data_IF_348256349801
#
_entry.id   IF_348256349801
#
_cell.length_a   1.000
_cell.length_b   1.000
_cell.length_c   1.000
_cell.angle_alpha   90.00
_cell.angle_beta   90.00
_cell.angle_gamma   90.00
#
_symmetry.space_group_name_H-M   'P 1'
#
loop_
_entity.id
_entity.type
_entity.pdbx_description
1 polymer ?
#
# COMPACT_ATOMS: atom_id res chain seq x y z
N UNK A 1 37.28 -16.34 -9.79
CA UNK A 1 36.36 -17.07 -9.32
C UNK A 1 35.49 -16.57 -8.54
N UNK A 2 34.55 -15.74 -9.31
CA UNK A 2 33.27 -15.28 -8.11
C UNK A 2 32.14 -15.79 -8.98
N UNK A 3 31.52 -16.69 -8.17
CA UNK A 3 30.05 -16.64 -8.31
C UNK A 3 29.17 -15.42 -7.22
N UNK A 4 28.30 -14.77 -8.32
CA UNK A 4 27.49 -13.57 -7.15
C UNK A 4 26.55 -14.23 -6.68
N UNK A 5 25.69 -13.68 -5.60
CA UNK A 5 25.38 -13.60 -4.48
C UNK A 5 23.59 -14.00 -5.80
N UNK A 6 23.54 -13.55 -6.55
CA UNK A 6 22.43 -14.04 -7.42
C UNK A 6 21.69 -15.03 -7.93
N UNK A 7 23.12 -15.94 -7.70
CA UNK A 7 23.23 -17.98 -8.00
C UNK A 7 22.71 -18.32 -6.31
N UNK A 8 22.65 -17.71 -5.28
CA UNK A 8 22.55 -18.07 -3.94
C UNK A 8 21.10 -18.07 -3.97
N UNK A 9 20.34 -17.03 -4.30
CA UNK A 9 19.20 -16.70 -4.10
C UNK A 9 18.10 -17.50 -5.29
N UNK A 10 19.45 -17.66 -6.33
CA UNK A 10 18.66 -18.60 -7.23
C UNK A 10 18.47 -20.14 -6.77
N UNK A 11 19.41 -20.40 -6.46
CA UNK A 11 19.46 -21.91 -5.63
C UNK A 11 18.62 -21.78 -4.12
N UNK A 12 18.45 -20.64 -3.60
CA UNK A 12 17.23 -21.05 -2.40
C UNK A 12 15.56 -20.81 -2.98
N UNK A 13 15.32 -20.28 -4.12
CA UNK A 13 14.30 -20.66 -4.76
C UNK A 13 13.82 -21.79 -5.45
N UNK A 14 15.20 -22.60 -5.58
CA UNK A 14 14.79 -24.00 -6.28
C UNK A 14 14.97 -24.94 -4.99
N UNK A 15 15.41 -24.43 -4.19
CA UNK A 15 15.93 -25.60 -3.05
C UNK A 15 14.22 -25.71 -1.82
N UNK A 16 13.37 -24.52 -2.44
CA UNK A 16 11.94 -25.37 -1.50
C UNK A 16 11.61 -25.89 -2.86
N UNK A 17 11.63 -27.28 -2.82
CA UNK A 17 11.28 -27.92 -3.67
C UNK A 17 9.91 -28.72 -2.66
N UNK A 18 8.54 -27.67 -2.12
CA UNK A 18 7.54 -27.64 -2.53
C UNK A 18 6.70 -27.05 -4.46
N UNK A 19 7.44 -28.04 -4.89
CA UNK A 19 7.24 -27.86 -6.18
C UNK A 19 5.41 -28.33 -6.62
N UNK A 20 5.47 -26.69 -6.32
CA UNK A 20 3.54 -26.30 -7.37
C UNK A 20 3.94 -26.94 -8.85
N UNK A 21 3.78 -28.31 -9.03
CA UNK A 21 3.63 -28.24 -10.16
C UNK A 21 3.01 -27.35 -11.27
N UNK A 22 3.55 -26.17 -11.70
CA UNK A 22 2.57 -25.16 -12.27
C UNK A 22 2.68 -25.78 -13.97
N UNK A 23 2.81 -26.66 -14.75
CA UNK A 23 2.14 -27.21 -15.46
C UNK A 23 1.35 -28.72 -15.29
N UNK A 24 0.61 -28.76 -14.08
CA UNK A 24 -0.84 -29.94 -14.06
C UNK A 24 -1.17 -28.84 -14.93
N UNK A 25 -1.52 -30.05 -16.05
CA UNK A 25 -2.38 -29.47 -17.40
C UNK A 25 -4.27 -30.28 -16.60
N UNK A 26 -4.43 -29.67 -15.57
CA UNK A 26 -5.59 -30.32 -14.89
C UNK A 26 -6.65 -28.90 -14.19
N UNK A 27 -5.71 -27.63 -14.37
CA UNK A 27 -7.01 -26.17 -14.05
C UNK A 27 -6.95 -25.72 -15.37
N UNK A 28 -8.21 -25.82 -15.59
CA UNK A 28 -9.39 -25.11 -16.28
C UNK A 28 -9.18 -23.63 -16.92
N UNK A 29 -8.66 -23.16 -18.08
CA UNK A 29 -8.00 -22.16 -18.61
C UNK A 29 -8.75 -21.01 -17.62
N UNK A 30 -9.71 -20.76 -17.78
CA UNK A 30 -10.98 -20.18 -16.79
C UNK A 30 -10.68 -19.83 -15.18
N UNK A 31 -9.99 -21.09 -14.62
CA UNK A 31 -9.81 -20.76 -13.18
C UNK A 31 -8.06 -20.08 -13.34
N UNK A 32 -7.43 -20.52 -13.91
CA UNK A 32 -6.08 -20.37 -14.27
C UNK A 32 -5.63 -18.71 -14.28
N UNK A 33 -6.76 -18.05 -15.38
CA UNK A 33 -6.99 -16.85 -15.93
C UNK A 33 -7.88 -15.86 -14.34
N UNK A 34 -8.71 -16.25 -14.16
CA UNK A 34 -9.10 -15.99 -12.85
C UNK A 34 -8.27 -15.90 -12.07
N UNK A 35 -7.20 -17.13 -11.31
CA UNK A 35 -6.30 -16.54 -10.39
C UNK A 35 -4.98 -15.83 -10.56
N UNK A 36 -5.08 -16.04 -11.61
CA UNK A 36 -3.50 -15.25 -11.92
C UNK A 36 -3.41 -13.65 -12.41
N UNK A 37 -4.76 -13.07 -12.29
CA UNK A 37 -5.09 -11.78 -12.76
C UNK A 37 -4.38 -11.38 -13.96
N UNK A 38 -4.34 -12.08 -14.95
CA UNK A 38 -3.32 -11.58 -15.73
C UNK A 38 -4.38 -10.97 -17.11
N UNK A 39 -5.93 -11.06 -16.92
CA UNK A 39 -6.77 -10.72 -17.96
C UNK A 39 -7.03 -8.94 -17.24
N UNK A 40 -6.56 -8.27 -16.27
CA UNK A 40 -6.27 -7.03 -15.58
C UNK A 40 -5.03 -6.63 -16.30
N UNK A 41 -4.10 -7.25 -16.60
CA UNK A 41 -2.61 -6.42 -17.03
C UNK A 41 -2.56 -6.42 -18.45
N UNK A 42 -3.54 -7.24 -19.01
CA UNK A 42 -2.95 -7.72 -20.60
C UNK A 42 -4.58 -6.66 -20.81
N UNK A 43 -6.15 -6.56 -20.06
CA UNK A 43 -6.47 -5.53 -20.41
C UNK A 43 -5.68 -3.94 -20.14
N UNK A 44 -5.28 -3.83 -19.17
CA UNK A 44 -4.68 -2.50 -18.70
C UNK A 44 -3.54 -1.97 -20.23
N UNK A 45 -2.92 -2.77 -20.88
CA UNK A 45 -1.75 -3.14 -21.67
C UNK A 45 -2.25 -2.55 -23.04
N UNK A 46 -3.56 -3.65 -23.14
CA UNK A 46 -4.42 -3.03 -24.46
C UNK A 46 -4.69 -1.59 -24.62
N UNK A 47 -5.34 -1.17 -23.00
CA UNK A 47 -5.43 0.24 -23.08
C UNK A 47 -4.85 1.44 -23.64
N UNK A 48 -3.64 1.61 -22.74
CA UNK A 48 -2.35 2.38 -22.91
C UNK A 48 -1.65 1.72 -24.25
N UNK A 49 -1.65 0.72 -25.05
CA UNK A 49 -1.28 0.33 -26.10
C UNK A 49 -2.26 1.57 -27.24
N UNK A 50 -3.74 1.72 -27.21
CA UNK A 50 -4.50 2.02 -28.19
C UNK A 50 -4.66 3.78 -28.05
N UNK A 51 -4.21 4.12 -26.41
CA UNK A 51 -3.65 5.71 -25.95
C UNK A 51 -2.87 5.99 -27.08
N UNK A 52 -1.66 5.53 -26.88
CA UNK A 52 -0.15 6.09 -27.12
C UNK A 52 0.09 5.22 -28.91
N UNK A 53 -1.03 5.20 -29.78
CA UNK A 53 -0.23 4.18 -30.66
C UNK A 53 0.89 4.44 -31.84
N UNK A 54 1.17 5.90 -31.83
CA UNK A 54 2.21 6.35 -33.09
C UNK A 54 3.62 6.36 -31.71
N UNK A 55 3.45 6.23 -30.41
CA UNK A 55 4.68 6.05 -29.80
C UNK A 55 4.88 4.43 -29.94
N UNK A 56 3.97 3.13 -29.86
CA UNK A 56 4.49 2.19 -29.50
C UNK A 56 4.52 1.62 -30.49
N UNK A 57 3.81 1.58 -32.03
CA UNK A 57 4.17 0.96 -33.37
C UNK A 57 5.34 0.88 -33.86
N UNK A 58 5.78 2.20 -33.36
CA UNK A 58 6.73 2.56 -34.11
C UNK A 58 8.06 1.60 -33.62
N UNK A 59 8.24 0.52 -32.59
CA UNK A 59 9.04 0.19 -31.99
C UNK A 59 8.51 -1.22 -31.55
N UNK A 60 7.33 -1.75 -32.35
CA UNK A 60 6.86 -3.10 -32.58
C UNK A 60 5.59 -3.06 -31.66
N UNK A 61 4.63 -3.70 -31.61
CA UNK A 61 4.07 -3.81 -30.75
C UNK A 61 4.49 -5.19 -29.50
N UNK A 62 5.10 -6.25 -30.39
CA UNK A 62 5.38 -7.75 -29.39
C UNK A 62 6.60 -6.73 -28.34
N UNK A 63 7.33 -6.13 -28.93
CA UNK A 63 8.54 -5.31 -27.60
C UNK A 63 8.17 -4.65 -26.76
N UNK A 64 6.38 -3.91 -27.09
CA UNK A 64 5.77 -2.85 -26.11
C UNK A 64 5.30 -4.05 -25.07
N UNK A 65 4.63 -5.17 -25.59
CA UNK A 65 4.29 -6.29 -24.30
C UNK A 65 5.35 -7.00 -23.35
N UNK A 66 6.24 -7.24 -24.47
CA UNK A 66 7.57 -7.61 -23.94
C UNK A 66 7.84 -6.90 -22.44
N UNK A 67 8.42 -5.99 -22.69
CA UNK A 67 8.45 -4.55 -21.90
C UNK A 67 7.70 -4.20 -20.82
N UNK A 68 6.15 -4.64 -21.33
CA UNK A 68 4.84 -4.34 -19.69
C UNK A 68 4.90 -5.40 -19.04
N UNK A 69 4.75 -6.02 -19.84
CA UNK A 69 4.74 -7.91 -18.43
C UNK A 69 6.43 -7.75 -17.80
N UNK A 70 7.58 -7.32 -18.69
CA UNK A 70 8.94 -7.31 -17.40
C UNK A 70 8.71 -6.27 -16.23
N UNK A 71 7.94 -5.55 -16.81
CA UNK A 71 7.81 -3.83 -15.58
C UNK A 71 6.60 -5.08 -14.67
N UNK A 72 5.69 -5.14 -14.91
CA UNK A 72 4.57 -6.26 -14.07
C UNK A 72 5.61 -6.92 -13.31
N UNK A 73 6.32 -8.19 -13.64
CA UNK A 73 7.48 -8.93 -13.07
C UNK A 73 8.24 -8.34 -12.50
N UNK A 74 8.50 -7.22 -12.27
CA UNK A 74 9.76 -6.65 -11.80
C UNK A 74 9.05 -5.70 -10.48
N UNK A 75 7.63 -5.34 -10.51
CA UNK A 75 6.97 -4.64 -9.68
C UNK A 75 7.04 -3.15 -9.76
N UNK A 76 7.44 -2.49 -11.37
CA UNK A 76 7.27 -1.76 -11.34
C UNK A 76 6.05 -0.70 -12.29
N UNK A 77 5.50 -1.31 -12.52
CA UNK A 77 4.10 -0.85 -13.16
C UNK A 77 3.19 -0.34 -12.66
N UNK A 78 3.43 0.27 -11.43
CA UNK A 78 2.54 0.58 -9.89
C UNK A 78 2.96 2.39 -10.24
N UNK A 79 4.14 2.50 -10.52
CA UNK A 79 4.85 3.75 -10.25
C UNK A 79 3.64 4.77 -11.45
N UNK A 80 3.22 6.26 -10.79
CA UNK A 80 2.37 6.85 -11.49
C UNK A 80 1.33 6.47 -11.87
N UNK A 81 0.48 5.71 -11.37
CA UNK A 81 -0.95 4.91 -11.58
C UNK A 81 -1.85 5.47 -10.81
N UNK A 82 -3.11 5.34 -11.64
CA UNK A 82 -4.40 5.72 -10.74
C UNK A 82 -4.72 4.79 -9.21
N UNK A 83 -4.83 5.10 -8.55
CA UNK A 83 -5.57 4.28 -7.38
C UNK A 83 -6.26 3.14 -7.70
N UNK A 84 -6.93 3.23 -8.72
CA UNK A 84 -8.11 1.70 -8.96
C UNK A 84 -7.16 0.91 -9.68
N UNK A 85 -6.21 1.43 -10.41
CA UNK A 85 -5.42 0.45 -11.18
C UNK A 85 -4.30 -0.36 -9.80
N UNK A 86 -3.93 0.48 -8.87
CA UNK A 86 -2.91 -0.01 -7.79
C UNK A 86 -3.19 -1.14 -6.85
N UNK A 87 -4.89 -0.50 -6.57
CA UNK A 87 -5.40 -1.33 -5.98
C UNK A 87 -5.72 -2.88 -6.12
N UNK A 88 -5.61 -2.73 -7.74
CA UNK A 88 -6.47 -3.83 -8.85
C UNK A 88 -6.53 -5.31 -7.93
N UNK A 89 -5.01 -5.61 -7.67
CA UNK A 89 -4.61 -6.65 -7.75
C UNK A 89 -3.99 -7.31 -6.63
N UNK A 90 -3.40 -8.32 -5.98
CA UNK A 90 -2.93 -8.58 -4.96
C UNK A 90 -1.12 -8.07 -5.06
N UNK A 91 -0.51 -8.98 -6.34
CA UNK A 91 0.50 -8.11 -6.74
C UNK A 91 0.33 -6.77 -6.82
N UNK A 92 -0.18 -6.05 -7.47
CA UNK A 92 0.01 -4.26 -7.61
C UNK A 92 -0.07 -3.89 -6.21
N UNK A 93 -1.17 -4.09 -5.33
CA UNK A 93 -0.79 -3.65 -3.92
C UNK A 93 0.36 -4.08 -3.15
N UNK A 94 0.91 -5.69 -3.60
CA UNK A 94 2.30 -6.07 -2.87
C UNK A 94 3.51 -5.15 -3.59
N UNK A 95 3.50 -4.69 -4.88
CA UNK A 95 4.31 -4.17 -5.44
C UNK A 95 4.44 -2.38 -4.89
N UNK A 96 3.21 -1.96 -4.97
CA UNK A 96 3.36 -0.51 -4.74
C UNK A 96 3.87 -0.37 -3.31
N UNK A 97 3.46 -1.17 -2.32
CA UNK A 97 3.89 -1.30 -0.72
C UNK A 97 5.68 -1.19 -0.74
N UNK A 98 6.74 -2.16 -1.63
CA UNK A 98 7.83 -2.14 -1.81
C UNK A 98 7.82 -1.27 -3.15
N UNK A 99 7.60 -0.40 -3.64
CA UNK A 99 8.05 0.83 -4.17
C UNK A 99 8.02 1.70 -3.32
N UNK A 100 7.03 2.07 -2.24
CA UNK A 100 6.95 3.15 -1.46
C UNK A 100 7.93 2.78 -0.28
N UNK A 101 7.89 1.85 -0.12
CA UNK A 101 9.40 1.22 0.74
C UNK A 101 10.83 1.37 0.28
N UNK A 102 10.66 1.11 -0.99
CA UNK A 102 12.54 1.53 -1.74
C UNK A 102 12.56 3.18 -1.60
N UNK A 103 11.56 3.75 -2.04
CA UNK A 103 11.55 5.41 -2.12
C UNK A 103 12.27 6.11 -0.89
N UNK A 104 10.95 5.74 0.48
CA UNK A 104 11.02 6.76 1.13
C UNK A 104 12.26 5.82 2.77
N UNK A 105 12.35 4.73 2.76
CA UNK A 105 13.51 3.85 3.46
C UNK A 105 14.36 4.63 4.13
N UNK A 106 14.68 5.78 3.65
CA UNK A 106 15.55 6.70 4.11
C UNK A 106 15.16 7.81 5.01
N UNK A 107 13.89 8.02 5.09
CA UNK A 107 12.98 8.54 6.35
C UNK A 107 13.38 7.97 7.68
N UNK A 108 13.02 6.48 7.30
CA UNK A 108 12.68 5.67 8.84
C UNK A 108 14.46 5.69 9.04
N UNK A 109 15.32 5.62 8.81
CA UNK A 109 17.09 5.39 8.60
C UNK A 109 17.35 6.79 9.21
N UNK A 110 17.28 7.95 8.77
CA UNK A 110 17.28 9.71 9.48
C UNK A 110 16.66 9.37 11.15
N UNK A 111 15.45 8.67 11.27
CA UNK A 111 14.53 8.28 12.23
C UNK A 111 13.87 9.30 12.44
N UNK A 112 13.28 10.25 11.65
CA UNK A 112 12.33 11.19 11.27
C UNK A 112 10.96 11.04 11.14
N UNK A 113 10.34 11.18 12.44
CA UNK A 113 8.86 11.18 12.49
C UNK A 113 7.70 11.79 11.50
N UNK A 114 6.67 11.30 11.27
CA UNK A 114 6.17 12.26 9.98
C UNK A 114 4.73 12.30 10.31
N UNK A 115 3.97 12.84 10.47
CA UNK A 115 2.39 13.31 10.28
C UNK A 115 2.06 12.45 9.23
N UNK A 116 0.39 12.35 9.37
CA UNK A 116 -0.40 11.33 8.89
C UNK A 116 -0.35 11.92 6.67
N UNK A 117 -0.48 13.60 7.13
CA UNK A 117 -0.33 14.12 5.87
C UNK A 117 0.77 14.39 5.21
N UNK A 118 1.96 14.20 5.57
CA UNK A 118 3.37 13.76 5.05
C UNK A 118 2.79 12.53 4.57
N UNK A 119 2.98 11.86 5.07
CA UNK A 119 3.37 10.66 4.33
C UNK A 119 1.99 10.18 3.53
N UNK A 120 0.39 10.62 3.73
CA UNK A 120 -0.21 11.07 2.47
C UNK A 120 0.62 11.70 0.69
N UNK A 121 1.16 12.64 1.50
CA UNK A 121 1.90 13.43 0.23
C UNK A 121 2.79 12.76 -0.29
N UNK A 122 3.40 11.57 0.52
CA UNK A 122 4.57 11.11 0.16
C UNK A 122 4.19 9.79 -1.03
N UNK A 123 2.63 9.15 -0.82
CA UNK A 123 2.03 8.16 -1.24
C UNK A 123 2.22 8.63 -2.49
N UNK A 124 0.98 10.39 -2.63
CA UNK A 124 1.09 11.26 -3.98
C UNK A 124 1.79 10.99 -4.98
N UNK A 125 3.07 11.11 -4.65
CA UNK A 125 3.79 11.70 -5.56
C UNK A 125 4.00 10.09 -6.19
N UNK A 126 3.90 9.12 -5.54
CA UNK A 126 3.73 8.02 -6.47
C UNK A 126 2.44 7.36 -7.29
N UNK A 127 1.50 7.59 -6.45
CA UNK A 127 -0.14 7.80 -6.76
C UNK A 127 -0.66 8.88 -6.69
N UNK A 128 -1.02 9.76 -8.21
CA UNK A 128 -1.34 11.06 -7.58
C UNK A 128 -2.57 10.92 -7.47
N UNK A 129 -3.87 9.99 -7.22
CA UNK A 129 -5.01 10.20 -6.51
C UNK A 129 -4.92 9.35 -5.50
N UNK A 130 -4.09 9.12 -4.69
CA UNK A 130 -4.43 8.35 -3.48
C UNK A 130 -4.76 8.65 -2.62
N UNK A 131 -5.46 7.94 -1.89
CA UNK A 131 -7.24 8.10 -0.73
C UNK A 131 -6.50 8.60 0.06
N UNK A 132 -7.00 9.48 0.97
CA UNK A 132 -7.08 9.90 2.34
C UNK A 132 -7.36 8.93 3.39
N UNK A 133 -8.77 8.35 3.06
CA UNK A 133 -8.99 7.53 3.95
C UNK A 133 -8.20 6.35 4.32
N UNK A 134 -7.73 5.52 3.46
CA UNK A 134 -6.55 4.88 3.28
C UNK A 134 -5.44 5.16 4.39
N UNK A 135 -4.58 6.04 4.30
CA UNK A 135 -3.65 6.72 5.41
C UNK A 135 -3.96 6.97 6.19
N UNK A 136 -4.77 7.34 6.37
CA UNK A 136 -6.27 8.05 7.78
C UNK A 136 -6.23 6.55 8.77
N UNK A 137 -6.87 5.39 7.96
CA UNK A 137 -6.95 4.03 8.58
C UNK A 137 -5.48 3.93 8.76
N UNK A 138 -4.53 3.62 8.03
CA UNK A 138 -3.38 3.19 8.63
C UNK A 138 -2.96 4.16 9.91
N UNK A 139 -3.30 4.95 9.53
CA UNK A 139 -2.53 6.01 10.75
C UNK A 139 -3.32 5.49 12.28
N UNK A 140 -4.91 5.10 12.26
CA UNK A 140 -5.46 5.15 13.38
C UNK A 140 -5.01 3.96 13.72
N UNK A 141 -4.10 2.79 13.00
CA UNK A 141 -3.75 1.40 13.60
C UNK A 141 -2.31 1.58 14.53
N UNK A 142 -1.68 2.74 14.10
CA UNK A 142 -0.52 3.65 15.22
C UNK A 142 -0.72 3.83 16.04
N UNK A 143 -1.44 5.20 15.60
CA UNK A 143 -1.80 6.49 16.92
C UNK A 143 -2.99 6.19 17.41
N UNK A 144 -3.43 6.74 18.47
CA UNK A 144 -4.84 6.46 19.30
C UNK A 144 -5.92 7.40 18.63
N UNK A 145 -7.22 7.16 19.19
CA UNK A 145 -8.17 8.04 18.06
C UNK A 145 -8.15 9.41 18.83
N UNK A 146 -7.85 10.12 19.96
CA UNK A 146 -7.24 11.13 20.29
C UNK A 146 -5.83 12.23 19.39
N UNK A 147 -5.42 11.02 19.07
CA UNK A 147 -3.82 11.78 18.86
C UNK A 147 -3.35 11.38 17.13
N UNK A 148 -3.90 11.95 16.75
CA UNK A 148 -3.98 11.56 14.81
C UNK A 148 -3.06 12.76 13.91
N UNK A 149 -2.90 13.95 15.06
CA UNK A 149 -2.03 14.55 14.76
C UNK A 149 -0.50 14.78 15.09
N UNK A 150 -0.39 13.23 15.54
CA UNK A 150 0.76 12.78 16.33
C UNK A 150 1.77 12.33 14.85
N UNK A 151 2.94 12.00 14.96
CA UNK A 151 4.53 12.17 14.33
C UNK A 151 4.51 10.46 14.75
N UNK A 152 4.62 10.21 12.97
CA UNK A 152 4.46 8.42 13.46
C UNK A 152 5.99 8.25 12.65
N UNK A 153 6.70 6.77 13.37
CA UNK A 153 7.83 6.64 12.74
C UNK A 153 7.46 5.98 11.35
N UNK A 154 8.97 5.72 10.68
CA UNK A 154 8.44 5.21 9.27
C UNK A 154 8.09 3.87 9.28
N UNK A 155 8.57 3.25 10.41
CA UNK A 155 8.46 1.47 10.11
C UNK A 155 7.27 1.26 10.95
N UNK A 156 6.57 1.56 11.80
CA UNK A 156 5.15 2.03 12.34
C UNK A 156 4.32 2.46 11.32
N UNK A 157 4.35 3.04 10.98
CA UNK A 157 3.58 3.15 9.41
C UNK A 157 3.77 2.71 8.35
N UNK A 158 4.25 1.98 7.68
CA UNK A 158 4.65 0.82 7.01
C UNK A 158 3.78 0.00 7.07
N UNK A 159 4.10 -0.88 8.20
CA UNK A 159 3.63 -2.05 8.81
C UNK A 159 2.09 -1.53 8.45
N UNK A 160 1.70 -0.69 9.57
CA UNK A 160 0.40 -0.34 9.56
C UNK A 160 -0.32 -0.13 8.02
N UNK A 161 0.13 0.74 7.18
CA UNK A 161 -0.21 0.53 5.74
C UNK A 161 -0.46 -0.71 5.03
N UNK A 162 0.65 -1.55 5.09
CA UNK A 162 1.12 -2.45 4.64
C UNK A 162 -0.25 -3.73 4.90
N UNK A 163 -0.72 -3.62 5.91
CA UNK A 163 -1.79 -4.44 6.65
C UNK A 163 -3.35 -3.83 6.26
N UNK A 164 -3.67 -2.31 6.56
CA UNK A 164 -4.60 -1.99 6.21
C UNK A 164 -4.78 -1.75 4.42
N UNK A 165 -3.39 -1.43 3.62
CA UNK A 165 -3.56 -1.22 1.81
C UNK A 165 -4.16 -3.17 1.34
N UNK A 166 -3.48 -3.95 1.99
CA UNK A 166 -3.29 -5.83 1.34
C UNK A 166 -4.65 -5.74 1.37
N UNK A 167 -4.99 -5.95 2.87
CA UNK A 167 -6.39 -6.80 3.09
C UNK A 167 -7.37 -5.76 3.48
N UNK A 168 -7.76 -4.76 2.83
CA UNK A 168 -8.94 -3.93 3.13
C UNK A 168 -10.18 -4.71 2.82
N UNK A 169 -10.32 -5.27 1.87
CA UNK A 169 -11.86 -5.89 2.06
C UNK A 169 -12.22 -6.56 2.89
N UNK A 170 -10.91 -7.41 3.50
CA UNK A 170 -11.37 -8.00 4.83
C UNK A 170 -11.08 -7.48 6.16
N UNK A 171 -10.73 -6.93 6.27
CA UNK A 171 -10.70 -5.71 7.07
C UNK A 171 -11.66 -4.79 7.72
N UNK A 172 -12.47 -4.09 6.43
CA UNK A 172 -13.58 -3.22 6.54
C UNK A 172 -14.43 -4.76 6.61
N UNK A 173 -14.43 -5.86 6.46
CA UNK A 173 -15.70 -6.85 6.90
C UNK A 173 -15.69 -7.39 8.42
N UNK A 174 -14.51 -7.69 8.84
CA UNK A 174 -14.26 -7.54 10.38
C UNK A 174 -14.88 -6.14 11.25
N UNK A 175 -14.24 -4.77 10.68
CA UNK A 175 -15.08 -4.10 11.53
C UNK A 175 -16.27 -3.94 11.42
N UNK A 176 -17.18 -4.32 10.51
CA UNK A 176 -19.05 -4.39 10.80
C UNK A 176 -18.93 -5.29 11.66
N UNK A 177 -18.61 -6.54 11.71
CA UNK A 177 -18.32 -7.81 12.77
C UNK A 177 -17.95 -7.18 14.06
N UNK A 178 -17.03 -6.19 14.51
CA UNK A 178 -16.79 -5.46 15.35
C UNK A 178 -17.61 -4.62 16.13
N UNK A 179 -18.06 -3.83 15.08
CA UNK A 179 -19.43 -2.85 15.32
C UNK A 179 -20.46 -3.45 15.55
N UNK A 180 -21.11 -4.70 15.09
CA UNK A 180 -21.71 -5.47 15.28
C UNK A 180 -22.30 -5.88 16.97
N UNK A 181 -21.07 -6.56 16.85
CA UNK A 181 -20.45 -7.00 18.07
C UNK A 181 -20.50 -5.97 19.38
N UNK A 182 -20.19 -4.86 19.47
CA UNK A 182 -20.27 -3.58 20.53
C UNK A 182 -21.74 -3.20 20.50
N UNK A 183 -22.32 -3.09 19.63
CA UNK A 183 -23.96 -2.80 19.41
C UNK A 183 -24.76 -4.58 20.36
N UNK A 184 -24.12 -5.23 20.75
CA UNK A 184 -25.21 -6.58 21.40
C UNK A 184 -25.56 -7.52 20.36
N UNK A 185 -25.18 -7.31 19.26
CA UNK A 185 -25.58 -8.34 18.08
C UNK A 185 -24.79 -9.45 18.34
N UNK A 186 -25.65 -10.36 19.08
CA UNK A 186 -24.78 -11.47 19.13
C UNK A 186 -24.82 -12.63 17.87
N UNK A 187 -24.25 -13.65 17.62
CA UNK A 187 -24.56 -14.84 16.52
C UNK A 187 -25.51 -15.93 17.03
N UNK A 188 -25.54 -16.08 18.29
CA UNK A 188 -26.75 -16.47 18.83
C UNK A 188 -28.65 -15.44 19.30
N UNK A 189 -28.12 -14.10 18.58
CA UNK A 189 -29.29 -13.56 19.21
C UNK A 189 -30.58 -14.07 18.38
N UNK A 190 -31.31 -15.07 18.89
CA UNK A 190 -32.82 -15.03 18.72
C UNK A 190 -33.35 -13.79 18.36
N UNK A 191 -33.85 -13.13 17.03
CA UNK A 191 -34.76 -12.53 16.93
C UNK A 191 -36.30 -13.02 17.08
N UNK A 192 -36.93 -12.73 18.53
CA UNK A 192 -38.34 -13.19 18.44
C UNK A 192 -39.04 -11.79 17.97
N UNK A 193 -40.26 -12.41 16.94
CA UNK A 193 -40.79 -11.54 16.35
C UNK A 193 -42.17 -11.17 17.39
N UNK A 194 -41.65 -10.34 18.35
CA UNK A 194 -42.47 -9.63 19.16
C UNK A 194 -43.75 -8.19 18.25
N UNK A 195 -44.37 -9.17 17.80
CA UNK A 195 -46.09 -8.11 17.41
C UNK A 195 -45.97 -7.12 18.07
N UNK A 196 -46.17 -5.60 17.39
CA UNK A 196 -46.41 -4.57 17.99
C UNK A 196 -47.47 -4.37 18.95
N UNK A 197 -46.83 -3.60 20.19
CA UNK A 197 -47.92 -2.78 20.83
C UNK A 197 -47.26 -1.22 21.19
N UNK A 198 -47.87 -0.58 20.44
CA UNK A 198 -47.97 0.81 21.15
C UNK A 198 -48.49 0.94 22.68
N UNK A 199 -47.47 1.30 23.41
CA UNK A 199 -48.05 1.66 24.74
C UNK A 199 -47.23 2.37 25.55
N UNK A 200 -47.28 3.87 25.46
CA UNK A 200 -47.12 4.60 26.83
C UNK A 200 -45.12 4.82 27.53
N UNK A 201 -44.76 5.94 26.70
CA UNK A 201 -43.77 6.51 27.57
C UNK A 201 -44.31 6.82 29.24
N UNK A 202 -43.38 6.35 30.23
CA UNK A 202 -43.78 8.05 31.06
C UNK A 202 -42.17 8.29 31.20
N UNK A 203 -41.50 9.37 30.67
CA UNK A 203 -40.71 10.46 30.94
C UNK A 203 -41.30 10.46 32.53
N UNK A 204 -39.80 10.33 33.81
CA UNK A 204 -39.49 11.53 34.66
C UNK A 204 -38.58 10.92 35.77
N UNK A 205 -37.67 10.98 36.17
CA UNK A 205 -36.65 11.56 37.61
C UNK A 205 -35.93 10.20 38.36
N UNK A 206 -34.43 10.51 37.83
CA UNK A 206 -33.98 10.07 39.18
C UNK A 206 -34.05 8.49 40.15
N UNK A 207 -32.92 7.92 39.95
CA UNK A 207 -32.38 7.59 40.30
C UNK A 207 -30.76 7.48 40.48
N UNK A 208 -29.80 8.48 41.06
CA UNK A 208 -28.48 8.43 40.98
C UNK A 208 -28.06 7.57 42.25
N UNK A 209 -27.16 6.54 41.10
CA UNK A 209 -26.02 5.76 42.19
C UNK A 209 -26.32 4.47 41.87
N UNK A 210 -25.48 4.02 40.72
CA UNK A 210 -25.12 2.73 39.77
C UNK A 210 -25.02 2.55 38.68
N UNK A 211 -24.30 3.80 38.08
CA UNK A 211 -23.57 3.08 36.78
C UNK A 211 -22.21 3.90 36.84
N UNK A 212 -21.63 3.84 38.30
CA UNK A 212 -20.20 3.51 38.02
C UNK A 212 -19.38 2.15 37.78
N UNK A 213 -19.76 2.60 36.18
CA UNK A 213 -19.37 0.74 36.03
C UNK A 213 -18.96 0.83 34.59
N UNK A 214 -18.86 1.54 33.73
CA UNK A 214 -18.12 2.04 32.54
C UNK A 214 -16.97 1.63 32.37
N UNK A 215 -16.40 0.69 33.06
CA UNK A 215 -15.19 -0.08 32.31
C UNK A 215 -15.55 -1.59 31.81
N UNK A 216 -15.19 -1.12 30.74
CA UNK A 216 -15.14 -2.26 29.38
C UNK A 216 -15.11 -2.47 28.15
N UNK A 217 -14.21 -1.17 27.62
CA UNK A 217 -14.84 -0.95 26.40
C UNK A 217 -13.93 -1.83 24.92
N UNK A 218 -14.42 -2.34 24.93
CA UNK A 218 -13.76 -3.94 24.21
C UNK A 218 -15.02 -4.83 23.83
N UNK A 219 -14.65 -5.54 22.94
CA UNK A 219 -15.59 -6.65 22.38
C UNK A 219 -15.18 -7.81 23.12
N UNK A 220 -15.39 -9.12 23.64
CA UNK A 220 -15.05 -10.16 23.73
C UNK A 220 -14.29 -10.87 22.60
N UNK A 221 -13.06 -11.51 23.14
CA UNK A 221 -11.94 -11.80 22.04
C UNK A 221 -12.27 -12.91 21.44
N UNK A 222 -13.12 -13.73 22.51
CA UNK A 222 -13.39 -15.38 22.08
C UNK A 222 -14.30 -15.16 20.76
N UNK A 223 -15.26 -14.33 21.27
CA UNK A 223 -16.89 -14.14 20.24
C UNK A 223 -16.18 -13.56 18.97
N UNK A 224 -15.26 -12.67 19.29
CA UNK A 224 -14.65 -11.94 17.80
C UNK A 224 -14.07 -13.08 16.70
N UNK A 225 -13.17 -13.73 17.95
CA UNK A 225 -12.24 -14.78 16.87
C UNK A 225 -13.05 -16.06 16.43
N UNK A 226 -14.39 -16.64 17.11
CA UNK A 226 -15.23 -17.35 16.04
C UNK A 226 -16.16 -16.79 14.92
N UNK A 227 -16.26 -15.28 14.86
CA UNK A 227 -16.86 -14.28 14.01
C UNK A 227 -15.79 -14.39 12.74
N UNK A 228 -14.99 -14.11 13.47
CA UNK A 228 -13.71 -14.26 12.10
C UNK A 228 -13.40 -15.30 11.43
N UNK A 229 -13.37 -16.42 12.09
CA UNK A 229 -12.98 -17.65 11.67
C UNK A 229 -14.54 -18.09 10.43
N UNK A 230 -15.82 -17.72 10.98
CA UNK A 230 -16.12 -17.99 10.44
C UNK A 230 -16.32 -16.91 8.98
N UNK A 231 -15.91 -16.21 8.86
CA UNK A 231 -15.59 -15.30 7.93
C UNK A 231 -14.62 -15.58 7.17
N UNK A 232 -14.02 -16.64 7.45
CA UNK A 232 -12.32 -16.95 6.26
C UNK A 232 -13.18 -18.11 5.96
N UNK A 233 -13.72 -18.65 6.20
CA UNK A 233 -14.55 -19.85 5.80
C UNK A 233 -15.03 -19.18 3.68
N UNK A 234 -16.07 -18.25 4.30
CA UNK A 234 -16.55 -17.86 2.94
C UNK A 234 -15.75 -16.47 2.39
N UNK A 235 -14.92 -16.42 2.89
CA UNK A 235 -14.26 -14.90 2.25
C UNK A 235 -13.24 -15.23 1.06
N UNK A 236 -13.59 -14.25 -0.04
CA UNK A 236 -12.47 -14.62 -1.70
C UNK A 236 -11.53 -13.95 -1.69
N UNK A 237 -11.63 -13.54 -0.96
CA UNK A 237 -10.23 -12.61 -1.49
C UNK A 237 -8.71 -12.95 -0.34
N UNK A 238 -8.02 -12.12 -0.53
CA UNK A 238 -6.74 -12.51 0.75
C UNK A 238 -7.24 -11.76 1.78
N UNK A 239 -6.81 -12.51 2.97
CA UNK A 239 -6.24 -12.21 4.56
C UNK A 239 -5.81 -12.68 5.44
N UNK A 240 -5.63 -12.47 6.63
CA UNK A 240 -4.15 -12.40 7.36
C UNK A 240 -4.23 -14.49 7.57
N UNK A 241 -3.56 -14.74 8.39
CA UNK A 241 -3.64 -15.93 8.46
C UNK A 241 -4.51 -16.63 9.45
N UNK A 242 -5.07 -17.99 9.74
CA UNK A 242 -6.41 -17.88 10.61
C UNK A 242 -5.41 -18.07 12.33
N UNK A 243 -4.35 -18.63 12.08
CA UNK A 243 -4.01 -19.34 13.39
C UNK A 243 -3.21 -17.71 14.00
N UNK A 244 -2.07 -16.56 13.46
CA UNK A 244 -1.97 -15.91 13.41
C UNK A 244 -2.99 -15.04 14.05
N UNK A 245 -4.49 -14.55 13.38
CA UNK A 245 -5.42 -13.50 14.14
C UNK A 245 -5.81 -14.15 15.52
N UNK A 246 -5.83 -15.85 15.54
CA UNK A 246 -6.31 -16.22 16.55
C UNK A 246 -5.57 -16.00 17.39
N UNK A 247 -4.15 -16.29 17.30
CA UNK A 247 -3.31 -16.31 18.32
C UNK A 247 -2.88 -14.55 19.19
N UNK A 248 -3.58 -13.58 18.16
CA UNK A 248 -3.50 -12.21 18.46
C UNK A 248 -4.49 -12.39 19.53
N UNK A 249 -6.00 -12.62 19.28
CA UNK A 249 -6.72 -12.70 19.71
C UNK A 249 -7.00 -13.48 21.13
N UNK A 250 -6.14 -14.40 21.53
CA UNK A 250 -6.05 -15.22 22.79
C UNK A 250 -5.72 -14.46 23.60
N UNK A 251 -4.70 -12.97 23.07
CA UNK A 251 -3.92 -12.76 23.99
C UNK A 251 -4.40 -12.27 25.19
N UNK A 252 -5.77 -11.31 24.83
CA UNK A 252 -6.80 -11.20 25.89
C UNK A 252 -8.45 -10.97 26.00
N UNK A 253 -8.35 -11.05 26.85
CA UNK A 253 -10.07 -11.56 27.27
C UNK A 253 -11.11 -10.75 26.46
N UNK A 254 -10.86 -9.59 26.58
CA UNK A 254 -11.81 -7.88 25.60
C UNK A 254 -10.65 -7.49 24.60
N UNK A 255 -10.61 -6.75 23.74
CA UNK A 255 -10.30 -6.50 22.60
C UNK A 255 -10.96 -4.93 22.10
N UNK A 256 -10.08 -4.09 21.66
CA UNK A 256 -10.24 -2.79 21.22
C UNK A 256 -10.58 -3.01 19.47
N UNK A 257 -11.38 -2.42 18.06
CA UNK A 257 -10.61 -2.93 16.92
C UNK A 257 -9.08 -2.63 16.28
N UNK A 258 -8.65 -1.45 16.78
CA UNK A 258 -7.27 -0.80 16.65
C UNK A 258 -6.42 -1.30 17.18
N UNK A 259 -6.58 -1.86 18.18
CA UNK A 259 -5.27 -2.58 19.25
C UNK A 259 -5.39 -4.14 18.74
N UNK A 260 -6.59 -4.23 18.24
CA UNK A 260 -6.15 -6.04 17.47
C UNK A 260 -5.43 -5.88 15.90
N UNK A 261 -5.76 -4.43 15.51
CA UNK A 261 -5.21 -4.28 14.46
C UNK A 261 -3.89 -4.03 14.66
N UNK A 262 -3.33 -3.10 15.45
CA UNK A 262 -2.19 -2.86 15.57
C UNK A 262 -1.25 -4.09 16.27
N UNK A 263 -1.71 -4.87 16.91
CA UNK A 263 -1.47 -6.46 17.18
C UNK A 263 -0.80 -7.08 16.15
N UNK A 264 -2.26 -7.45 15.09
CA UNK A 264 -1.76 -8.28 13.72
C UNK A 264 -0.34 -7.29 12.79
N UNK A 265 -0.08 -5.76 12.95
CA UNK A 265 0.83 -5.21 12.25
C UNK A 265 1.89 -5.49 12.38
N UNK A 266 2.03 -6.04 14.01
CA UNK A 266 3.58 -6.35 14.50
C UNK A 266 3.81 -8.02 13.74
N UNK A 267 3.09 -8.28 13.50
CA UNK A 267 3.36 -9.85 13.25
C UNK A 267 4.05 -10.08 11.62
N UNK A 268 5.40 -10.77 12.36
CA UNK A 268 6.37 -10.84 11.09
C UNK A 268 5.37 -12.06 9.99
N UNK A 269 4.87 -12.82 10.59
CA UNK A 269 4.38 -13.80 9.62
C UNK A 269 3.48 -13.31 8.80
N UNK A 270 2.85 -11.96 8.81
CA UNK A 270 1.60 -11.18 7.96
C UNK A 270 2.79 -10.43 7.20
N UNK A 271 3.95 -10.43 7.45
CA UNK A 271 4.90 -9.42 6.53
C UNK A 271 5.89 -10.87 5.44
N UNK A 272 5.97 -11.74 6.05
CA UNK A 272 6.07 -13.41 5.32
C UNK A 272 5.15 -13.36 4.71
N UNK A 273 3.64 -13.62 4.95
CA UNK A 273 2.71 -13.45 4.14
C UNK A 273 2.28 -12.98 2.49
N UNK A 274 2.46 -11.70 2.84
CA UNK A 274 2.67 -10.49 2.04
C UNK A 274 3.90 -10.92 0.51
N UNK A 275 4.81 -10.74 1.65
CA UNK A 275 6.01 -10.68 0.68
C UNK A 275 6.20 -9.42 0.20
N UNK A 276 6.10 -8.42 0.81
CA UNK A 276 6.58 -7.12 -0.34
C UNK A 276 7.64 -6.55 0.34
N UNK A 277 7.75 -6.50 1.33
CA UNK A 277 8.86 -6.13 2.65
C UNK A 277 9.27 -6.84 2.83
N UNK A 278 11.32 -6.62 3.33
CA UNK A 278 12.03 -7.57 3.86
C UNK A 278 11.70 -7.56 5.33
N UNK A 279 12.40 -8.55 6.42
CA UNK A 279 12.51 -9.10 7.72
C UNK A 279 12.26 -7.61 8.37
N UNK A 280 11.50 -6.96 9.58
CA UNK A 280 12.03 -6.43 10.30
C UNK A 280 13.31 -5.91 10.72
N UNK A 281 14.38 -6.62 10.94
CA UNK A 281 15.78 -6.92 10.94
C UNK A 281 16.26 -5.77 10.09
N UNK A 282 16.22 -6.44 9.05
CA UNK A 282 16.38 -5.79 7.48
C UNK A 282 16.11 -4.81 7.17
N UNK A 283 14.59 -4.22 7.73
CA UNK A 283 13.73 -3.58 6.69
C UNK A 283 14.48 -1.62 6.35
N UNK A 284 15.43 -1.83 7.69
CA UNK A 284 16.38 -0.42 6.80
C UNK A 284 17.65 -0.44 5.81
N UNK A 285 17.46 -1.70 6.07
CA UNK A 285 19.27 -2.47 5.13
C UNK A 285 18.89 -2.65 3.57
N UNK A 286 19.69 -1.83 2.62
CA UNK A 286 19.60 -2.08 1.19
C UNK A 286 21.13 -1.39 0.58
N UNK A 287 22.22 -2.78 0.72
CA UNK A 287 23.49 -1.93 0.82
C UNK A 287 23.46 -1.97 -0.72
N UNK A 288 22.64 -2.30 -1.88
CA UNK A 288 22.87 -1.89 -3.46
C UNK A 288 22.55 -0.29 -3.30
N UNK A 289 21.26 0.18 -3.27
CA UNK A 289 20.63 1.18 -2.91
C UNK A 289 21.79 2.39 -2.05
N UNK A 290 22.15 1.94 -0.88
CA UNK A 290 22.71 2.99 0.04
C UNK A 290 24.04 3.57 -0.84
N UNK A 291 25.04 2.13 -1.98
CA UNK A 291 25.76 2.64 -2.22
C UNK A 291 25.55 3.34 -3.49
N UNK A 292 24.40 3.57 -4.20
CA UNK A 292 23.47 4.10 -5.39
C UNK A 292 23.64 5.38 -4.76
N UNK A 293 22.88 5.51 -3.84
CA UNK A 293 22.44 6.78 -3.02
C UNK A 293 23.96 7.70 -2.69
N UNK A 294 25.13 6.74 -2.28
CA UNK A 294 26.35 7.04 -1.96
C UNK A 294 27.14 8.06 -3.32
N UNK A 295 26.66 7.04 -4.06
CA UNK A 295 27.55 7.61 -5.85
C UNK A 295 26.99 9.08 -6.18
N UNK A 296 25.78 8.85 -6.09
CA UNK A 296 24.71 10.12 -6.48
C UNK A 296 25.41 11.56 -5.16
N UNK A 297 25.45 11.00 -4.26
CA UNK A 297 25.69 12.21 -3.54
C UNK A 297 27.04 12.73 -3.79
N UNK A 298 27.81 12.09 -3.87
CA UNK A 298 29.91 12.26 -4.42
C UNK A 298 29.36 12.84 -5.86
N UNK A 299 28.69 12.79 -6.38
CA UNK A 299 28.99 13.18 -7.89
C UNK A 299 28.21 14.33 -7.36
N UNK A 300 27.48 15.13 -6.96
CA UNK A 300 26.34 16.52 -6.49
C UNK A 300 27.35 17.00 -6.21
N UNK A 301 28.26 16.13 -4.76
CA UNK A 301 29.54 17.15 -4.45
C UNK A 301 30.49 18.11 -5.05
N UNK A 302 30.66 16.99 -6.31
CA UNK A 302 32.10 17.28 -7.09
C UNK A 302 31.62 18.24 -8.07
N UNK A 303 30.51 18.54 -7.84
CA UNK A 303 30.20 19.97 -9.26
C UNK A 303 31.09 20.98 -8.88
N UNK A 304 31.44 21.20 -9.26
CA UNK A 304 32.10 23.10 -8.78
C UNK A 304 30.90 24.20 -9.41
N UNK A 305 30.84 25.04 -8.90
CA UNK A 305 29.86 26.20 -9.47
C UNK A 305 30.18 26.83 -10.29
N UNK A 306 29.14 26.69 -11.85
CA UNK A 306 29.35 27.33 -12.96
C UNK A 306 29.64 28.98 -12.46
N UNK A 307 30.70 29.45 -12.87
CA UNK A 307 31.69 30.31 -12.82
C UNK A 307 32.28 30.73 -14.13
N UNK A 308 31.51 31.01 -15.33
CA UNK A 308 32.38 32.12 -16.19
C UNK A 308 31.80 33.12 -16.53
N UNK A 309 32.01 34.27 -16.35
CA UNK A 309 31.32 35.44 -17.58
C UNK A 309 33.01 35.71 -18.18
N UNK A 310 32.39 35.79 -19.50
CA UNK A 310 33.14 36.59 -20.47
C UNK A 310 33.60 36.15 -21.57
N UNK A 311 32.80 36.87 -22.87
CA UNK A 311 32.78 36.67 -24.03
C UNK A 311 33.77 35.88 -24.95
N UNK A 312 33.55 34.87 -25.91
CA UNK A 312 33.96 35.06 -26.64
C UNK A 312 32.98 34.01 -28.37
N UNK A 313 32.68 34.71 -29.33
CA UNK A 313 31.64 33.73 -30.54
C UNK A 313 32.53 32.34 -30.78
N UNK A 314 31.96 31.65 -31.30
CA UNK A 314 32.51 30.22 -32.47
C UNK A 314 31.30 28.92 -31.84
N UNK A 315 30.36 29.06 -32.79
CA UNK A 315 30.71 27.96 -33.79
C UNK A 315 29.56 26.55 -32.69
N UNK A 316 28.77 26.42 -32.66
CA UNK A 316 27.91 25.11 -31.92
C UNK A 316 27.66 24.21 -33.53
N UNK A 317 28.58 23.59 -33.48
CA UNK A 317 28.11 21.74 -34.49
C UNK A 317 27.60 21.39 -33.23
N UNK A 318 26.19 20.96 -33.78
CA UNK A 318 25.38 20.29 -33.18
C UNK A 318 25.67 18.65 -32.96
N UNK A 319 26.22 18.30 -31.26
CA UNK A 319 25.87 17.05 -31.27
C UNK A 319 24.42 16.50 -30.71
N UNK A 320 24.32 15.61 -31.72
CA UNK A 320 23.15 14.84 -31.79
C UNK A 320 22.94 13.85 -30.30
N UNK A 321 22.67 14.52 -29.70
CA UNK A 321 21.84 13.82 -28.61
C UNK A 321 20.90 12.06 -28.77
N UNK A 322 22.09 11.16 -28.66
CA UNK A 322 21.50 9.76 -28.37
C UNK A 322 20.66 9.78 -27.15
N UNK A 323 19.25 9.63 -27.43
CA UNK A 323 17.96 9.54 -26.90
C UNK A 323 18.98 7.99 -26.25
N UNK A 324 18.55 8.33 -24.63
CA UNK A 324 18.95 6.97 -23.64
C UNK A 324 17.38 6.40 -23.79
N UNK A 325 17.26 4.73 -23.99
CA UNK A 325 16.34 4.16 -24.16
C UNK A 325 15.56 3.57 -22.93
N UNK A 326 15.51 4.58 -22.03
CA UNK A 326 14.61 4.48 -20.66
C UNK A 326 13.84 5.45 -20.27
N UNK A 327 12.94 5.99 -21.25
CA UNK A 327 11.89 6.50 -20.71
C UNK A 327 10.54 5.65 -20.56
N UNK A 328 10.64 5.99 -19.25
CA UNK A 328 9.15 5.73 -18.52
C UNK A 328 8.32 5.38 -19.24
N UNK A 329 7.51 4.32 -19.23
CA UNK A 329 6.16 4.11 -20.15
C UNK A 329 4.89 5.15 -19.57
N UNK A 330 5.68 5.76 -17.90
CA UNK A 330 3.99 6.77 -17.86
C UNK A 330 4.47 8.14 -18.03
N UNK A 331 3.63 8.68 -19.25
CA UNK A 331 3.67 10.42 -19.89
C UNK A 331 2.67 10.91 -18.39
N UNK A 332 3.43 11.81 -17.34
CA UNK A 332 2.47 12.93 -16.79
C UNK A 332 1.45 13.42 -17.45
N UNK A 333 0.53 13.46 -17.48
CA UNK A 333 -0.39 14.66 -17.50
C UNK A 333 0.05 16.04 -17.27
N UNK A 334 0.52 16.53 -18.32
CA UNK A 334 0.65 18.11 -18.18
C UNK A 334 -0.55 19.15 -17.30
N UNK A 335 -0.44 19.16 -16.12
CA UNK A 335 -1.22 19.86 -15.66
C UNK A 335 -0.72 21.41 -16.25
N UNK A 336 -1.42 22.12 -17.00
CA UNK A 336 -1.51 23.67 -17.44
C UNK A 336 -2.03 24.36 -16.47
N UNK A 337 -1.28 24.81 -16.02
CA UNK A 337 -1.53 26.23 -14.54
C UNK A 337 -1.17 27.01 -15.82
N UNK A 338 -2.93 27.74 -15.98
CA UNK A 338 -3.18 28.61 -16.35
C UNK A 338 -2.63 29.88 -15.82
N UNK A 339 -1.34 30.55 -15.40
CA UNK A 339 -0.46 31.47 -15.04
C UNK A 339 -1.81 32.73 -15.69
N UNK A 340 -2.82 33.17 -15.02
CA UNK A 340 -3.36 34.33 -15.11
C UNK A 340 -2.41 35.58 -14.43
N UNK A 341 -1.49 36.36 -15.20
CA UNK A 341 -1.34 37.96 -14.87
C UNK A 341 -1.94 38.82 -15.19
N UNK A 342 -2.58 39.22 -13.91
CA UNK A 342 -3.11 40.43 -13.51
C UNK A 342 -2.06 41.71 -14.00
N UNK A 343 -1.84 42.66 -14.53
CA UNK A 343 -0.75 43.53 -14.49
C UNK A 343 -1.83 44.61 -13.92
N UNK A 344 -0.81 44.58 -12.41
CA UNK A 344 -0.81 45.96 -11.79
C UNK A 344 -0.28 47.44 -12.19
N UNK A 345 -0.64 48.40 -12.95
CA UNK A 345 -0.56 49.67 -13.61
C UNK A 345 -0.88 49.99 -11.98
N UNK A 346 0.81 50.46 -12.05
CA UNK A 346 1.46 51.76 -10.43
C UNK A 346 1.67 53.20 -11.51
N UNK A 347 0.21 54.10 -11.16
CA UNK A 347 0.66 55.24 -11.70
C UNK A 347 1.33 55.67 -10.35
N UNK A 348 2.58 56.47 -10.45
CA UNK A 348 3.34 57.06 -9.73
C UNK A 348 3.45 59.03 -10.45
N UNK A 349 3.10 59.56 -9.69
CA UNK A 349 3.16 61.00 -9.88
C UNK A 349 4.24 61.98 -10.73
#
# INVERSE_FOLDING_TARGET
MNYSYADLEFRRCLLDETTMNRFNSSVPADEYLADSNVLVYLSDAVAQLLEHKDEYTQFGVIRYFAEYFSSVKNSNHVLFREYNYVRATPHNRASFIRVFWRCYRQIGKSGDLLSMLEYRSLLQLLCPDFPVEMVQNAARIVLMEDAIDCLMSFSDFLYAFQLQFYYQEFLDSVLVIYQDLLAGKSPNTVIVPTSTSIEQLPSVAADENEKEGQQQDGVDSSTLAQCIDALCDRFKHSHPSRSCMKEVLEQTEKVCYYSFLMSLAKQETINQAIGALPSKAELLIDPEMDQELDKIIAQISVSPGSNSSGSAVGGLKEVQRKASPRRNIHHRRKVESDGSTEETDSSEN
#
